data_IF_949315520152
#
_entry.id   IF_949315520152
#
_cell.length_a   1.000
_cell.length_b   1.000
_cell.length_c   1.000
_cell.angle_alpha   90.00
_cell.angle_beta   90.00
_cell.angle_gamma   90.00
#
_symmetry.space_group_name_H-M   'P 1'
#
loop_
_entity.id
_entity.type
_entity.pdbx_description
1 polymer ?
#
# COMPACT_ATOMS: atom_id res chain seq x y z
N UNK A 1 -35.33 7.25 -16.48
CA UNK A 1 -36.76 7.56 -15.23
C UNK A 1 -36.72 8.52 -15.07
N UNK A 2 -36.89 9.92 -14.70
CA UNK A 2 -36.35 10.78 -14.22
C UNK A 2 -36.65 10.66 -12.22
N UNK A 3 -35.20 10.27 -11.64
CA UNK A 3 -35.68 9.98 -10.38
C UNK A 3 -35.64 10.88 -9.39
N UNK A 4 -36.85 11.16 -8.39
CA UNK A 4 -37.20 11.97 -7.40
C UNK A 4 -36.54 12.22 -5.93
N UNK A 5 -35.11 11.83 -6.16
CA UNK A 5 -34.16 12.40 -4.96
C UNK A 5 -33.79 13.51 -5.29
N UNK A 6 -33.21 14.42 -4.68
CA UNK A 6 -33.10 15.20 -5.11
C UNK A 6 -31.50 16.42 -4.11
N UNK A 7 -30.76 16.33 -5.14
CA UNK A 7 -29.32 16.26 -4.57
C UNK A 7 -29.16 17.48 -4.87
N UNK A 8 -28.16 17.88 -3.25
CA UNK A 8 -28.05 19.26 -2.61
C UNK A 8 -26.61 19.30 -3.19
N UNK A 9 -26.40 20.51 -3.93
CA UNK A 9 -24.40 20.98 -3.61
C UNK A 9 -24.51 21.88 -3.42
N UNK A 10 -23.16 22.21 -2.18
CA UNK A 10 -22.78 23.22 -1.42
C UNK A 10 -21.68 23.11 -1.93
N UNK A 11 -21.41 24.55 -2.67
CA UNK A 11 -19.98 24.65 -3.00
C UNK A 11 -19.61 26.42 -3.27
N UNK A 12 -18.88 27.26 -3.01
CA UNK A 12 -18.63 28.12 -3.23
C UNK A 12 -18.08 28.90 -4.86
N UNK A 13 -17.68 27.97 -5.76
CA UNK A 13 -17.00 27.92 -6.68
C UNK A 13 -18.20 27.78 -7.81
N UNK A 14 -18.64 28.98 -8.97
CA UNK A 14 -19.49 28.58 -9.57
C UNK A 14 -19.62 27.50 -10.72
N UNK A 15 -18.06 27.44 -11.14
CA UNK A 15 -17.97 26.05 -12.09
C UNK A 15 -18.11 25.27 -11.81
N UNK A 16 -18.04 24.73 -10.81
CA UNK A 16 -18.11 23.14 -10.34
C UNK A 16 -19.46 23.06 -9.86
N UNK A 17 -20.35 24.09 -9.22
CA UNK A 17 -21.56 23.78 -9.18
C UNK A 17 -22.75 23.58 -10.57
N UNK A 18 -21.95 24.46 -11.46
CA UNK A 18 -22.58 24.49 -12.82
C UNK A 18 -22.59 23.15 -13.66
N UNK A 19 -20.92 22.92 -13.20
CA UNK A 19 -20.72 20.91 -13.89
C UNK A 19 -21.29 20.11 -12.95
N UNK A 20 -21.55 20.35 -11.96
CA UNK A 20 -22.36 19.21 -10.80
C UNK A 20 -23.67 18.99 -11.19
N UNK A 21 -24.01 20.22 -11.33
CA UNK A 21 -25.75 20.52 -12.22
C UNK A 21 -25.99 20.18 -13.16
N UNK A 22 -25.17 19.84 -14.29
CA UNK A 22 -25.45 19.44 -15.70
C UNK A 22 -25.37 17.55 -15.51
N UNK A 23 -24.23 17.08 -14.88
CA UNK A 23 -23.94 15.80 -14.67
C UNK A 23 -25.23 15.42 -14.27
N UNK A 24 -25.71 15.78 -12.68
CA UNK A 24 -26.41 15.56 -11.90
C UNK A 24 -27.78 14.83 -12.61
N UNK A 25 -28.26 16.43 -13.39
CA UNK A 25 -29.37 16.66 -13.75
C UNK A 25 -29.59 15.37 -15.33
N UNK A 26 -28.03 15.23 -15.88
CA UNK A 26 -28.20 14.47 -17.47
C UNK A 26 -28.60 13.16 -17.11
N UNK A 27 -28.22 12.82 -15.39
CA UNK A 27 -28.35 11.17 -14.85
C UNK A 27 -29.58 11.47 -13.94
N UNK A 28 -30.51 12.50 -14.54
CA UNK A 28 -32.14 12.47 -13.79
C UNK A 28 -32.20 12.91 -12.73
N UNK A 29 -30.94 13.08 -11.78
CA UNK A 29 -31.52 13.56 -10.16
C UNK A 29 -31.96 15.04 -10.19
N UNK A 30 -32.96 15.28 -9.90
CA UNK A 30 -33.19 17.22 -9.64
C UNK A 30 -31.83 18.02 -9.08
N UNK A 31 -31.25 19.01 -9.18
CA UNK A 31 -30.36 19.49 -8.28
C UNK A 31 -30.92 20.75 -7.46
N UNK A 32 -30.51 20.78 -6.78
CA UNK A 32 -30.13 22.49 -5.83
C UNK A 32 -28.71 22.33 -5.75
N UNK A 33 -28.37 24.03 -6.26
CA UNK A 33 -26.82 24.11 -5.84
C UNK A 33 -27.64 25.53 -5.19
N UNK A 34 -26.50 25.15 -4.00
CA UNK A 34 -25.99 26.16 -2.74
C UNK A 34 -24.51 26.99 -3.32
N UNK A 35 -24.78 28.01 -2.76
CA UNK A 35 -23.22 28.91 -3.10
C UNK A 35 -22.11 28.90 -1.21
N UNK A 36 -23.17 28.91 -0.47
CA UNK A 36 -22.56 29.14 1.37
C UNK A 36 -24.01 29.00 1.92
N UNK A 37 -23.54 28.75 3.13
CA UNK A 37 -23.86 28.02 4.45
C UNK A 37 -25.47 28.75 4.72
N UNK A 38 -25.62 30.32 4.45
CA UNK A 38 -26.78 30.99 4.34
C UNK A 38 -27.68 30.35 2.86
N UNK A 39 -27.49 30.49 1.98
CA UNK A 39 -28.00 29.66 0.74
C UNK A 39 -28.51 28.23 1.11
N UNK A 40 -27.88 27.43 1.87
CA UNK A 40 -27.87 25.81 2.13
C UNK A 40 -29.03 25.90 2.74
N UNK A 41 -29.16 26.64 4.40
CA UNK A 41 -30.10 26.48 5.18
C UNK A 41 -31.66 27.36 4.91
N UNK A 42 -31.26 28.00 3.98
CA UNK A 42 -32.65 28.89 3.68
C UNK A 42 -33.14 27.97 2.13
N UNK A 43 -32.43 26.94 1.39
CA UNK A 43 -33.51 26.23 0.83
C UNK A 43 -33.39 24.54 1.47
N UNK A 44 -32.41 24.19 2.91
CA UNK A 44 -32.63 23.10 3.60
C UNK A 44 -34.61 23.28 4.31
N UNK A 45 -34.40 24.25 4.99
CA UNK A 45 -35.82 24.74 5.01
C UNK A 45 -37.01 24.54 4.20
N UNK A 46 -36.85 24.74 3.06
CA UNK A 46 -37.83 24.59 1.94
C UNK A 46 -38.00 23.25 1.13
N UNK A 47 -36.94 22.48 1.19
CA UNK A 47 -36.90 21.00 0.50
C UNK A 47 -35.68 20.40 1.25
N UNK A 48 -36.47 19.20 1.80
CA UNK A 48 -34.83 18.39 2.12
C UNK A 48 -34.31 17.21 1.20
N UNK A 49 -32.96 17.54 1.02
CA UNK A 49 -32.68 16.90 -0.33
C UNK A 49 -32.47 15.13 0.39
N UNK A 50 -32.09 14.69 -0.66
CA UNK A 50 -31.92 12.57 -0.28
C UNK A 50 -30.18 12.73 -0.23
N UNK A 51 -29.67 13.55 -0.87
CA UNK A 51 -27.80 13.82 -0.29
C UNK A 51 -27.23 15.02 -0.49
N UNK A 52 -26.44 15.72 0.22
CA UNK A 52 -25.69 16.44 0.00
C UNK A 52 -24.44 16.25 -0.35
N UNK A 53 -24.27 17.06 -1.13
CA UNK A 53 -22.59 17.25 -1.74
C UNK A 53 -22.08 18.65 -1.07
N UNK A 54 -21.49 18.61 -0.31
CA UNK A 54 -20.85 19.58 0.59
C UNK A 54 -19.44 19.50 0.73
N UNK A 55 -18.49 21.18 -0.10
CA UNK A 55 -17.44 21.36 -0.22
C UNK A 55 -17.30 22.09 1.31
N UNK A 56 -15.86 21.19 1.72
CA UNK A 56 -15.51 21.73 3.06
C UNK A 56 -14.87 23.57 3.19
N UNK A 57 -14.14 23.91 2.35
CA UNK A 57 -13.79 25.80 1.81
C UNK A 57 -14.82 26.38 1.43
N UNK A 58 -15.47 26.54 2.35
CA UNK A 58 -16.67 27.49 2.28
C UNK A 58 -16.68 28.98 2.82
N UNK A 59 -17.47 30.23 2.04
CA UNK A 59 -16.78 31.13 2.68
C UNK A 59 -17.54 31.70 3.70
N UNK A 60 -17.15 31.84 5.04
CA UNK A 60 -17.92 32.03 5.99
C UNK A 60 -17.97 30.93 7.20
N UNK A 61 -19.37 29.97 7.27
CA UNK A 61 -18.96 29.08 7.61
C UNK A 61 -18.42 27.90 6.42
N UNK A 62 -17.78 26.94 7.49
CA UNK A 62 -16.66 25.96 7.07
C UNK A 62 -17.41 25.42 6.84
N UNK A 63 -17.43 24.08 5.71
CA UNK A 63 -18.64 22.86 5.33
C UNK A 63 -18.53 21.88 6.56
N UNK A 64 -17.15 22.09 7.58
CA UNK A 64 -17.06 20.88 8.72
C UNK A 64 -18.24 21.10 9.56
N UNK A 65 -18.85 22.67 9.73
CA UNK A 65 -19.42 23.35 10.66
C UNK A 65 -20.89 22.68 10.45
N UNK A 66 -20.93 22.92 9.30
CA UNK A 66 -22.23 22.64 8.42
C UNK A 66 -22.60 21.49 8.73
N UNK A 67 -21.37 20.22 7.98
CA UNK A 67 -21.96 18.74 8.18
C UNK A 67 -22.02 18.38 10.26
N UNK A 68 -21.14 19.19 10.94
CA UNK A 68 -22.10 18.35 12.43
C UNK A 68 -23.09 19.36 12.90
N UNK A 69 -23.79 20.45 12.45
CA UNK A 69 -25.06 21.15 12.76
C UNK A 69 -26.04 19.62 11.70
N UNK A 70 -25.37 19.64 10.87
CA UNK A 70 -26.40 18.69 9.93
C UNK A 70 -26.87 17.33 10.64
N UNK A 71 -25.72 16.98 11.06
CA UNK A 71 -25.83 15.78 12.38
C UNK A 71 -26.57 15.92 13.70
N UNK A 72 -26.62 16.89 14.18
CA UNK A 72 -27.74 17.72 15.32
C UNK A 72 -28.77 17.75 14.68
N UNK A 73 -29.31 18.32 13.71
CA UNK A 73 -30.74 18.83 13.41
C UNK A 73 -31.35 17.80 12.19
N UNK A 74 -30.43 17.34 11.17
CA UNK A 74 -31.05 16.16 10.48
C UNK A 74 -30.31 15.36 10.28
N UNK A 75 -30.11 14.11 10.92
CA UNK A 75 -29.24 13.15 11.08
C UNK A 75 -28.93 11.85 10.35
N UNK A 76 -30.56 12.19 9.35
CA UNK A 76 -30.48 11.19 8.14
C UNK A 76 -30.19 11.40 6.85
N UNK A 77 -29.84 12.97 6.51
CA UNK A 77 -29.41 13.01 5.81
C UNK A 77 -28.13 12.69 5.22
N UNK A 78 -27.97 11.54 4.43
CA UNK A 78 -26.38 11.37 4.07
C UNK A 78 -25.28 12.55 3.52
N UNK A 79 -24.44 12.74 4.12
CA UNK A 79 -23.51 13.94 3.35
C UNK A 79 -21.90 13.00 3.09
N UNK A 80 -22.26 13.85 1.23
CA UNK A 80 -20.53 13.10 0.91
C UNK A 80 -20.07 14.46 0.48
N UNK A 81 -18.44 14.56 1.74
CA UNK A 81 -17.65 15.70 1.61
C UNK A 81 -16.91 16.15 0.25
N UNK A 82 -16.42 17.16 0.07
CA UNK A 82 -15.38 17.45 -1.51
C UNK A 82 -14.73 18.34 -0.34
N UNK A 83 -13.60 18.19 -1.11
CA UNK A 83 -12.29 19.30 -0.78
C UNK A 83 -11.42 19.83 -1.97
N UNK A 84 -10.64 20.58 -2.07
CA UNK A 84 -9.92 21.22 -2.98
C UNK A 84 -8.59 20.95 -2.35
N UNK A 85 -8.13 20.86 -1.05
CA UNK A 85 -7.20 21.00 -0.49
C UNK A 85 -7.45 19.88 0.35
N UNK A 86 -6.69 18.36 -0.11
CA UNK A 86 -6.84 17.00 0.37
C UNK A 86 -5.68 17.37 1.42
N UNK A 87 -6.33 17.11 2.83
CA UNK A 87 -5.23 16.93 3.89
C UNK A 87 -6.15 15.85 4.41
N UNK A 88 -5.74 14.49 4.96
CA UNK A 88 -5.44 13.03 5.49
C UNK A 88 -6.86 13.75 6.70
N UNK A 89 -6.65 14.62 7.45
CA UNK A 89 -7.07 15.27 8.87
C UNK A 89 -8.50 16.12 7.76
N UNK A 90 -8.65 16.20 6.95
CA UNK A 90 -10.20 17.19 6.66
C UNK A 90 -11.06 15.69 6.08
N UNK A 91 -10.47 14.99 5.56
CA UNK A 91 -11.48 13.72 4.88
C UNK A 91 -11.96 13.08 6.19
N UNK A 92 -10.67 12.85 7.32
CA UNK A 92 -11.11 11.76 8.46
C UNK A 92 -12.10 13.05 9.54
N UNK A 93 -11.75 13.78 9.54
CA UNK A 93 -12.59 15.09 10.52
C UNK A 93 -13.95 14.57 9.93
N UNK A 94 -14.08 14.61 8.97
CA UNK A 94 -15.72 14.65 7.62
C UNK A 94 -16.20 13.20 8.22
N UNK A 95 -15.36 12.47 7.74
CA UNK A 95 -16.05 10.71 8.11
C UNK A 95 -16.45 10.66 9.75
N UNK A 96 -15.33 11.33 10.53
CA UNK A 96 -15.79 11.30 12.26
C UNK A 96 -16.74 12.50 12.69
N UNK A 97 -16.97 13.24 11.62
CA UNK A 97 -18.67 13.78 12.32
C UNK A 97 -19.50 13.30 11.48
N UNK A 98 -19.43 12.49 10.74
CA UNK A 98 -20.61 11.36 10.25
C UNK A 98 -20.92 11.79 8.38
N UNK A 99 -20.12 12.37 7.96
CA UNK A 99 -19.78 12.22 6.34
C UNK A 99 -20.23 10.86 5.84
N UNK A 100 -21.22 10.50 5.00
CA UNK A 100 -21.26 8.80 4.65
C UNK A 100 -19.55 8.62 3.37
N UNK A 101 -19.34 9.53 3.14
CA UNK A 101 -18.06 9.60 2.13
C UNK A 101 -17.39 10.88 2.14
N UNK A 102 -16.38 11.06 1.16
CA UNK A 102 -15.56 12.28 1.03
C UNK A 102 -14.88 12.13 -0.32
N UNK A 103 -14.72 13.02 -1.40
CA UNK A 103 -14.30 13.15 -2.36
C UNK A 103 -13.06 14.19 -2.75
N UNK A 104 -11.67 13.81 -3.15
CA UNK A 104 -11.28 15.22 -3.40
C UNK A 104 -11.41 16.06 -5.15
N UNK A 105 -11.05 17.18 -4.56
CA UNK A 105 -11.30 17.99 -6.10
C UNK A 105 -9.84 18.10 -6.55
N UNK A 106 -10.14 18.05 -8.28
CA UNK A 106 -10.77 18.10 -9.06
C UNK A 106 -11.74 16.44 -9.13
N UNK A 107 -13.30 16.57 -9.01
CA UNK A 107 -13.82 15.63 -9.07
C UNK A 107 -14.14 14.56 -10.57
N UNK A 108 -13.90 13.40 -10.47
CA UNK A 108 -13.77 12.04 -11.45
C UNK A 108 -15.31 12.17 -11.38
N UNK A 109 -15.86 12.71 -12.67
CA UNK A 109 -17.86 12.41 -12.49
C UNK A 109 -18.43 10.88 -12.62
N UNK A 110 -17.74 10.18 -13.30
CA UNK A 110 -17.80 8.69 -12.95
C UNK A 110 -17.56 8.00 -11.68
N UNK A 111 -16.62 8.36 -11.09
CA UNK A 111 -16.58 7.77 -9.65
C UNK A 111 -17.45 9.14 -8.66
N UNK A 112 -18.31 9.67 -8.66
CA UNK A 112 -19.25 10.50 -7.80
C UNK A 112 -20.67 9.97 -7.89
N UNK A 113 -21.25 9.64 -9.18
CA UNK A 113 -22.23 8.89 -9.51
C UNK A 113 -22.49 7.54 -9.45
N UNK A 114 -21.49 6.85 -9.28
CA UNK A 114 -21.14 5.42 -8.36
C UNK A 114 -21.32 5.80 -6.84
N UNK A 115 -20.65 6.42 -6.39
CA UNK A 115 -20.95 7.00 -5.17
C UNK A 115 -22.67 7.56 -4.49
N UNK A 116 -22.87 8.34 -5.04
CA UNK A 116 -24.45 8.68 -5.16
C UNK A 116 -25.36 7.42 -5.37
N UNK A 117 -25.08 6.47 -6.35
CA UNK A 117 -26.03 5.33 -6.58
C UNK A 117 -25.82 4.66 -5.07
N UNK A 118 -24.95 4.09 -4.43
CA UNK A 118 -24.37 3.49 -3.46
C UNK A 118 -25.31 4.27 -2.20
N UNK A 119 -24.92 5.43 -1.99
CA UNK A 119 -26.00 6.07 -1.16
C UNK A 119 -27.18 6.17 -0.77
N UNK A 120 -27.56 6.09 -2.02
CA UNK A 120 -29.02 6.15 -2.19
C UNK A 120 -29.92 5.04 -2.01
N UNK A 121 -28.98 4.07 -1.71
CA UNK A 121 -29.66 2.65 -1.98
C UNK A 121 -29.72 1.87 -0.97
N UNK A 122 -29.21 2.99 0.30
CA UNK A 122 -28.92 2.10 1.57
C UNK A 122 -29.00 0.59 2.21
N UNK A 123 -27.66 0.70 2.78
CA UNK A 123 -27.48 -0.66 3.78
C UNK A 123 -26.14 -0.15 4.69
N UNK A 124 -26.36 -0.10 5.90
CA UNK A 124 -25.77 0.21 6.65
C UNK A 124 -24.67 -0.65 7.48
N UNK A 125 -23.20 -0.19 7.52
CA UNK A 125 -22.02 -1.25 7.63
C UNK A 125 -22.24 -1.37 8.91
N UNK A 126 -21.77 -2.47 9.72
CA UNK A 126 -21.47 -3.03 11.40
C UNK A 126 -20.05 -2.62 11.61
N UNK A 127 -20.04 -2.38 12.72
CA UNK A 127 -18.50 -2.16 13.90
C UNK A 127 -17.19 -3.06 13.16
N UNK A 128 -16.02 -2.86 12.64
CA UNK A 128 -15.29 -3.33 12.66
C UNK A 128 -14.22 -3.68 14.02
N UNK A 129 -13.91 -4.77 14.21
CA UNK A 129 -12.85 -5.02 15.89
C UNK A 129 -11.46 -4.87 15.21
N UNK A 130 -10.75 -4.17 15.94
CA UNK A 130 -9.19 -3.86 15.53
C UNK A 130 -8.59 -4.47 14.29
N UNK A 131 -8.56 -4.31 13.50
CA UNK A 131 -7.16 -4.62 12.32
C UNK A 131 -5.85 -4.90 13.40
N UNK A 132 -5.17 -6.04 13.35
CA UNK A 132 -4.06 -6.08 14.29
C UNK A 132 -2.96 -4.60 13.23
N UNK A 133 -3.19 -3.87 13.56
CA UNK A 133 -2.32 -2.72 13.10
C UNK A 133 -0.40 -3.56 13.29
N UNK A 134 -0.92 -3.22 11.59
CA UNK A 134 0.96 -3.57 11.08
C UNK A 134 1.78 -2.17 11.72
N UNK A 135 1.11 -1.41 11.97
CA UNK A 135 2.02 -0.05 12.88
C UNK A 135 2.51 -0.12 13.57
N UNK A 136 2.49 -0.98 14.93
CA UNK A 136 2.89 -1.79 15.84
C UNK A 136 4.50 -2.68 15.78
N UNK A 137 5.32 -2.14 16.06
CA UNK A 137 6.49 -3.13 16.13
C UNK A 137 6.53 -4.68 16.40
N UNK A 138 6.63 -5.45 15.67
CA UNK A 138 6.28 -6.18 15.86
C UNK A 138 6.90 -7.64 15.65
N UNK A 139 7.11 -8.49 16.79
CA UNK A 139 8.33 -9.62 17.31
C UNK A 139 7.88 -10.56 16.22
N UNK A 140 8.48 -11.52 15.55
CA UNK A 140 8.51 -12.39 14.74
C UNK A 140 8.99 -13.75 16.54
N UNK A 141 7.30 -14.61 16.43
CA UNK A 141 7.61 -15.59 17.10
C UNK A 141 8.55 -16.78 16.78
N UNK A 142 9.96 -17.00 17.01
CA UNK A 142 10.97 -17.94 16.77
C UNK A 142 10.67 -19.03 17.26
N UNK A 143 10.57 -20.09 16.83
CA UNK A 143 10.26 -21.75 17.92
C UNK A 143 11.08 -22.77 17.47
N UNK A 144 12.01 -22.94 16.20
CA UNK A 144 12.95 -23.39 16.19
C UNK A 144 13.77 -22.18 15.86
N UNK A 145 15.19 -22.64 16.93
CA UNK A 145 16.42 -21.41 16.56
C UNK A 145 17.33 -22.48 15.61
N UNK A 146 16.81 -23.70 15.58
CA UNK A 146 18.47 -24.87 15.19
C UNK A 146 17.83 -24.51 13.44
N UNK A 147 18.64 -24.34 12.65
CA UNK A 147 18.67 -24.18 10.91
C UNK A 147 19.52 -25.17 10.90
N UNK A 148 19.09 -26.25 10.17
CA UNK A 148 18.96 -27.50 9.59
C UNK A 148 20.82 -26.97 8.65
N UNK A 149 21.97 -27.22 8.74
CA UNK A 149 23.45 -26.97 8.19
C UNK A 149 23.00 -27.83 6.23
N UNK A 150 23.39 -26.64 5.23
CA UNK A 150 23.19 -27.29 4.61
C UNK A 150 21.45 -27.02 3.87
N UNK A 151 20.51 -26.60 4.78
CA UNK A 151 19.25 -26.82 4.27
C UNK A 151 19.19 -25.34 2.75
N UNK A 152 19.96 -25.03 3.11
CA UNK A 152 20.07 -23.84 1.45
C UNK A 152 21.47 -23.82 0.98
N UNK A 153 21.62 -23.97 -0.82
CA UNK A 153 23.06 -23.57 -1.50
C UNK A 153 22.37 -22.80 -2.32
N UNK A 154 23.93 -21.97 -2.42
CA UNK A 154 23.91 -21.27 -3.94
C UNK A 154 24.05 -22.10 -5.30
N UNK A 155 23.44 -22.44 -6.18
CA UNK A 155 23.66 -22.99 -6.89
C UNK A 155 23.57 -22.12 -8.50
N UNK A 156 24.09 -22.34 -9.40
CA UNK A 156 24.75 -21.58 -10.71
C UNK A 156 22.93 -21.55 -11.28
N UNK A 157 22.42 -20.59 -12.05
CA UNK A 157 21.25 -20.20 -12.51
C UNK A 157 21.28 -20.33 -13.78
N UNK A 158 20.33 -20.88 -14.34
CA UNK A 158 20.42 -21.23 -16.43
C UNK A 158 20.88 -19.71 -16.68
N UNK A 159 20.36 -18.71 -15.89
CA UNK A 159 20.30 -17.55 -16.28
C UNK A 159 21.38 -16.36 -16.44
N UNK A 160 21.94 -15.55 -16.85
CA UNK A 160 23.10 -14.93 -16.41
C UNK A 160 22.29 -13.97 -15.65
N UNK A 161 23.44 -13.29 -15.36
CA UNK A 161 23.02 -11.65 -14.32
C UNK A 161 22.77 -10.71 -15.05
N UNK A 162 21.82 -9.48 -14.64
CA UNK A 162 21.29 -8.64 -15.68
C UNK A 162 21.40 -7.17 -14.74
N UNK A 163 20.87 -6.50 -15.81
CA UNK A 163 21.12 -4.63 -15.01
C UNK A 163 20.21 -4.50 -16.24
N UNK A 164 20.36 -3.23 -16.10
CA UNK A 164 19.12 -2.41 -16.75
C UNK A 164 20.04 -1.35 -18.14
N UNK A 165 19.42 -1.38 -19.01
CA UNK A 165 20.26 -0.98 -20.33
C UNK A 165 20.56 0.78 -20.29
N UNK A 166 20.09 1.56 -19.15
CA UNK A 166 19.95 2.85 -19.31
C UNK A 166 19.54 3.57 -17.97
N UNK A 167 19.26 4.57 -17.50
CA UNK A 167 18.91 5.04 -16.33
C UNK A 167 17.38 5.55 -16.35
N UNK A 168 17.28 4.94 -15.70
CA UNK A 168 15.73 5.76 -15.50
C UNK A 168 15.45 6.37 -14.01
N UNK A 169 14.29 7.18 -14.21
CA UNK A 169 14.10 8.30 -12.91
C UNK A 169 12.59 7.90 -12.85
N UNK A 170 12.23 7.90 -11.43
CA UNK A 170 10.84 7.82 -10.65
C UNK A 170 10.99 8.80 -9.68
N UNK A 171 10.02 9.62 -9.86
CA UNK A 171 9.48 11.25 -8.59
C UNK A 171 8.15 10.57 -8.65
N UNK A 172 7.96 10.92 -6.76
CA UNK A 172 6.36 10.52 -6.27
C UNK A 172 6.70 11.01 -5.08
N UNK A 173 6.06 11.05 -4.22
CA UNK A 173 5.63 11.48 -2.95
C UNK A 173 6.24 9.92 -1.79
N UNK A 174 7.01 10.34 -0.50
CA UNK A 174 7.48 9.18 0.19
C UNK A 174 6.13 9.19 1.52
N UNK A 175 6.03 7.71 1.21
CA UNK A 175 4.94 6.98 2.33
C UNK A 175 4.84 7.86 4.15
N UNK A 176 6.43 7.33 4.49
CA UNK A 176 6.37 7.54 5.65
C UNK A 176 6.84 8.94 6.10
N UNK A 177 7.12 9.99 5.23
CA UNK A 177 7.76 11.34 5.00
C UNK A 177 6.46 12.54 4.46
N UNK A 178 5.86 11.71 3.79
CA UNK A 178 4.49 12.72 2.69
C UNK A 178 5.67 13.56 2.07
N UNK A 179 6.87 13.98 1.77
CA UNK A 179 7.61 14.72 0.98
C UNK A 179 8.07 14.20 -0.16
N UNK A 180 8.12 14.93 -1.49
CA UNK A 180 8.53 14.44 -2.16
C UNK A 180 9.74 13.72 -2.30
N UNK A 181 10.32 12.92 -2.81
CA UNK A 181 11.17 12.21 -3.16
C UNK A 181 11.31 11.30 -4.43
N UNK A 182 12.82 10.93 -5.00
CA UNK A 182 13.03 10.60 -6.30
C UNK A 182 13.77 9.12 -6.22
N UNK A 183 13.48 7.88 -7.66
CA UNK A 183 14.71 7.14 -7.36
C UNK A 183 15.50 7.42 -8.93
N UNK A 184 16.61 7.19 -8.86
CA UNK A 184 16.93 7.00 -9.97
C UNK A 184 17.73 5.26 -10.15
N UNK A 185 17.38 4.54 -10.87
CA UNK A 185 17.76 3.21 -11.08
C UNK A 185 19.06 3.42 -12.05
N UNK A 186 20.20 3.14 -11.80
CA UNK A 186 21.43 3.18 -12.77
C UNK A 186 21.90 1.59 -12.91
N UNK A 187 22.65 1.43 -14.00
CA UNK A 187 23.01 -0.28 -14.12
C UNK A 187 24.36 -0.21 -13.69
N UNK A 188 24.35 -1.53 -12.85
CA UNK A 188 25.70 -1.93 -12.09
C UNK A 188 26.82 -2.77 -12.79
N UNK A 189 28.00 -3.02 -12.95
CA UNK A 189 28.78 -4.29 -13.05
C UNK A 189 28.23 -5.63 -12.60
N UNK A 190 28.75 -7.00 -12.96
CA UNK A 190 28.25 -7.70 -12.85
C UNK A 190 28.76 -8.16 -11.21
N UNK A 191 27.92 -8.79 -10.61
CA UNK A 191 28.70 -8.97 -9.08
C UNK A 191 28.52 -7.87 -8.06
N UNK A 192 27.93 -6.66 -8.83
CA UNK A 192 27.49 -5.71 -7.48
C UNK A 192 26.27 -5.61 -6.96
N UNK A 193 25.08 -6.29 -7.29
CA UNK A 193 24.12 -6.78 -6.09
C UNK A 193 23.20 -5.20 -6.60
N UNK A 194 22.17 -5.58 -5.88
CA UNK A 194 20.94 -4.44 -5.32
C UNK A 194 21.65 -3.21 -3.82
N UNK A 195 22.28 -1.98 -5.02
CA UNK A 195 22.89 -0.91 -3.92
C UNK A 195 21.79 -0.09 -3.95
N UNK A 196 21.45 0.39 -2.84
CA UNK A 196 20.83 2.30 -2.50
C UNK A 196 21.60 2.88 -2.26
N UNK A 197 21.97 4.00 -2.93
CA UNK A 197 22.77 5.07 -2.46
C UNK A 197 22.43 6.43 -2.25
N UNK A 198 22.66 6.89 -0.87
CA UNK A 198 21.95 8.40 -0.35
C UNK A 198 22.66 9.22 -1.03
N UNK A 199 22.10 10.57 -1.34
CA UNK A 199 22.39 11.77 -1.90
C UNK A 199 23.96 12.01 -1.17
N UNK A 200 24.08 11.54 -0.32
CA UNK A 200 25.70 11.85 0.14
C UNK A 200 26.91 10.97 0.00
N UNK A 201 26.20 10.19 -1.06
CA UNK A 201 27.04 8.91 -1.47
C UNK A 201 27.22 7.71 -0.57
N UNK A 202 26.71 7.63 0.57
CA UNK A 202 26.40 6.68 1.20
C UNK A 202 26.38 5.00 0.68
N UNK A 203 26.55 4.25 0.38
CA UNK A 203 26.10 3.49 -0.46
C UNK A 203 25.56 1.90 0.95
N UNK A 204 24.41 1.39 0.66
CA UNK A 204 23.88 0.26 1.63
C UNK A 204 23.38 -0.74 0.49
N UNK A 205 23.91 -2.08 0.59
CA UNK A 205 23.52 -2.94 -0.32
C UNK A 205 22.12 -3.58 0.66
N UNK A 206 21.10 -3.79 -0.83
CA UNK A 206 19.71 -4.17 -0.06
C UNK A 206 20.02 -5.70 0.19
N UNK A 207 20.48 -5.97 1.41
CA UNK A 207 20.66 -6.86 1.99
C UNK A 207 20.43 -7.02 3.12
N UNK A 208 19.75 -8.59 3.66
CA UNK A 208 19.23 -8.45 5.37
C UNK A 208 20.59 -8.08 6.42
N UNK A 209 21.32 -8.19 6.12
CA UNK A 209 22.61 -7.48 7.07
C UNK A 209 22.25 -6.14 7.55
N UNK A 210 22.09 -5.41 6.46
CA UNK A 210 21.51 -3.19 6.64
C UNK A 210 20.28 -3.45 6.50
N UNK A 211 19.72 -4.13 7.64
CA UNK A 211 18.22 -3.65 7.85
C UNK A 211 18.37 -3.33 9.28
N UNK A 212 17.46 -2.34 9.40
CA UNK A 212 17.73 -1.60 10.82
C UNK A 212 17.20 -2.85 11.85
N UNK A 213 18.26 -2.41 12.77
CA UNK A 213 18.59 -3.22 14.34
C UNK A 213 18.82 -4.77 13.99
N UNK A 214 19.41 -5.23 12.59
CA UNK A 214 20.33 -6.53 12.30
C UNK A 214 20.95 -6.89 13.45
N UNK A 215 21.97 -6.06 14.03
CA UNK A 215 22.90 -5.89 15.11
C UNK A 215 22.16 -7.13 16.43
N UNK A 216 20.92 -7.18 16.45
CA UNK A 216 21.07 -7.98 17.75
C UNK A 216 20.15 -9.12 17.58
N UNK A 217 20.13 -9.70 18.39
CA UNK A 217 19.54 -10.89 19.06
C UNK A 217 18.13 -11.25 18.18
N UNK A 218 17.48 -11.85 17.59
CA UNK A 218 16.88 -12.25 16.33
C UNK A 218 15.32 -12.30 17.74
N UNK A 219 15.73 -13.17 18.59
CA UNK A 219 14.39 -12.81 19.51
C UNK A 219 13.93 -11.61 20.39
N UNK A 220 15.21 -10.74 19.95
CA UNK A 220 15.10 -9.53 20.57
C UNK A 220 14.85 -8.01 19.82
N UNK A 221 15.08 -8.29 18.34
CA UNK A 221 14.96 -7.49 16.99
C UNK A 221 12.98 -6.78 17.24
N UNK A 222 13.49 -5.82 17.14
CA UNK A 222 11.68 -5.03 16.90
C UNK A 222 12.15 -4.49 15.76
N UNK A 223 10.96 -5.46 14.76
CA UNK A 223 11.13 -5.34 13.14
C UNK A 223 10.18 -4.18 12.65
N UNK A 224 10.50 -3.45 12.11
CA UNK A 224 9.64 -2.08 11.47
C UNK A 224 8.29 -2.41 10.88
N UNK A 225 7.62 -2.17 12.10
CA UNK A 225 5.73 -2.57 11.69
C UNK A 225 5.06 -0.85 10.39
N UNK A 226 5.34 -0.83 9.08
CA UNK A 226 4.79 -0.27 8.29
C UNK A 226 5.78 -0.23 7.10
N UNK A 227 6.95 -0.88 7.02
CA UNK A 227 8.02 -1.07 5.66
C UNK A 227 9.29 -2.05 5.89
N UNK A 228 10.00 -2.11 4.87
CA UNK A 228 11.29 -2.30 5.41
C UNK A 228 12.30 -1.71 4.76
N UNK A 229 12.86 -1.27 6.25
CA UNK A 229 14.04 -0.29 6.26
C UNK A 229 15.35 -0.78 6.18
N UNK A 230 16.47 -0.31 5.19
CA UNK A 230 18.15 -0.53 5.09
C UNK A 230 18.30 0.89 6.26
N UNK A 231 19.29 0.12 7.11
CA UNK A 231 20.13 1.57 7.70
C UNK A 231 21.42 1.07 7.81
N UNK A 232 22.45 1.77 7.88
CA UNK A 232 23.87 1.58 7.94
C UNK A 232 24.38 3.26 8.29
N UNK A 233 25.29 3.14 9.15
CA UNK A 233 25.85 4.75 10.11
C UNK A 233 25.56 5.96 9.65
N UNK A 234 23.91 5.26 10.45
CA UNK A 234 22.87 6.92 10.78
C UNK A 234 22.29 7.15 9.24
N UNK A 235 22.52 6.03 8.39
CA UNK A 235 21.70 6.42 7.23
C UNK A 235 20.60 5.87 6.91
N UNK A 236 19.85 5.99 6.45
CA UNK A 236 18.33 5.48 6.58
C UNK A 236 17.76 5.28 4.77
N UNK A 237 17.22 4.13 4.34
CA UNK A 237 16.88 3.86 3.08
C UNK A 237 14.87 3.52 3.77
N UNK A 238 13.74 4.05 3.40
CA UNK A 238 12.87 3.45 3.51
C UNK A 238 11.71 2.57 2.57
N UNK A 239 11.14 1.97 3.03
CA UNK A 239 9.99 1.31 2.13
C UNK A 239 10.50 0.91 0.37
N UNK A 240 11.72 -0.01 0.41
CA UNK A 240 11.86 -0.77 -0.11
C UNK A 240 11.39 -1.63 -1.14
N UNK A 241 10.57 -2.28 -0.29
CA UNK A 241 10.04 -3.92 -0.08
C UNK A 241 9.74 -3.59 -1.86
N UNK A 242 8.54 -2.66 -2.27
CA UNK A 242 8.05 -2.99 -3.85
C UNK A 242 8.77 -2.46 -5.35
N UNK A 243 9.75 -1.76 -4.78
CA UNK A 243 11.43 -1.84 -5.43
C UNK A 243 11.55 -3.40 -5.77
N UNK A 244 12.40 -3.46 -4.56
CA UNK A 244 13.01 -5.02 -4.52
C UNK A 244 12.09 -5.83 -5.24
N UNK A 245 10.41 -6.05 -5.11
CA UNK A 245 9.75 -7.04 -5.48
C UNK A 245 9.43 -6.98 -7.46
N UNK A 246 9.65 -5.79 -7.58
CA UNK A 246 9.70 -5.52 -9.20
C UNK A 246 11.15 -5.78 -9.40
N UNK A 247 12.25 -5.41 -9.25
CA UNK A 247 13.74 -5.90 -9.41
C UNK A 247 13.63 -7.35 -9.30
N UNK A 248 13.21 -7.95 -8.40
CA UNK A 248 13.68 -9.79 -8.15
C UNK A 248 12.39 -10.27 -9.44
N UNK A 249 11.35 -9.32 -9.70
CA UNK A 249 10.55 -10.16 -10.48
C UNK A 249 10.76 -10.01 -12.05
N UNK A 250 11.68 -8.98 -12.16
CA UNK A 250 12.01 -9.11 -13.66
C UNK A 250 13.55 -9.34 -13.77
N UNK A 251 13.97 -10.23 -12.49
CA UNK A 251 15.13 -10.72 -12.74
C UNK A 251 17.15 -9.80 -12.77
N UNK A 252 16.25 -8.69 -12.34
CA UNK A 252 18.05 -7.60 -12.29
C UNK A 252 18.60 -7.88 -11.00
N UNK A 253 19.77 -8.12 -11.17
CA UNK A 253 20.85 -8.57 -10.31
C UNK A 253 21.53 -7.69 -9.57
N UNK A 254 22.03 -6.61 -10.86
CA UNK A 254 22.80 -5.51 -10.54
C UNK A 254 22.33 -4.01 -11.10
N UNK A 255 22.09 -3.41 -9.95
CA UNK A 255 21.29 -1.90 -10.15
C UNK A 255 21.73 -0.92 -8.63
N UNK A 256 22.22 0.12 -9.37
CA UNK A 256 22.03 0.93 -8.31
C UNK A 256 20.73 2.02 -8.08
N UNK A 257 19.91 2.44 -6.90
CA UNK A 257 19.01 2.99 -6.84
C UNK A 257 19.65 4.13 -5.95
N UNK A 258 19.46 5.10 -6.69
CA UNK A 258 19.77 6.56 -5.62
C UNK A 258 18.64 6.86 -5.38
N UNK A 259 18.34 7.15 -4.02
CA UNK A 259 17.31 8.06 -3.40
C UNK A 259 18.14 8.94 -2.19
N UNK A 260 16.80 9.32 -1.75
CA UNK A 260 17.26 10.16 -0.75
C UNK A 260 17.27 9.52 0.75
N UNK A 261 16.48 9.42 1.72
CA UNK A 261 15.42 8.45 2.66
C UNK A 261 14.62 7.45 2.44
N UNK A 262 13.92 7.60 1.38
CA UNK A 262 12.83 6.69 1.28
C UNK A 262 12.41 6.88 0.00
N UNK A 263 12.24 5.47 -0.58
CA UNK A 263 11.23 5.61 -2.06
C UNK A 263 10.29 5.84 -2.41
N UNK A 264 9.99 6.27 -3.24
CA UNK A 264 8.62 6.83 -3.79
C UNK A 264 7.43 5.91 -4.13
N UNK A 265 6.14 6.21 -3.12
CA UNK A 265 5.27 4.75 -2.88
C UNK A 265 3.86 5.02 -3.85
N UNK A 266 4.38 6.16 -4.72
CA UNK A 266 3.60 6.19 -5.98
C UNK A 266 2.35 6.07 -5.26
N UNK A 267 1.34 5.06 -6.43
CA UNK A 267 -0.32 4.80 -5.79
C UNK A 267 0.05 3.51 -4.81
N UNK A 268 0.67 2.92 -4.23
CA UNK A 268 0.91 2.17 -2.97
C UNK A 268 1.00 0.49 -3.77
N UNK A 269 1.30 0.26 -4.83
CA UNK A 269 2.01 -0.73 -5.66
C UNK A 269 3.58 -0.78 -6.31
N UNK A 270 3.58 -1.83 -6.95
CA UNK A 270 4.98 -1.77 -7.75
C UNK A 270 4.79 -1.62 -9.49
N UNK A 271 3.32 -1.37 -9.73
CA UNK A 271 3.38 -1.00 -11.07
C UNK A 271 4.29 -0.53 -11.95
N UNK A 272 3.97 0.36 -10.94
CA UNK A 272 5.27 1.98 -11.98
C UNK A 272 6.60 1.40 -11.80
N UNK A 273 7.20 0.81 -10.71
CA UNK A 273 8.67 0.47 -10.99
C UNK A 273 8.95 -1.32 -12.26
N UNK A 274 7.61 -1.74 -11.95
CA UNK A 274 7.56 -2.53 -13.43
C UNK A 274 7.99 -2.07 -14.95
N UNK A 275 6.99 -0.98 -14.65
CA UNK A 275 6.53 -0.41 -16.00
C UNK A 275 8.25 0.66 -16.62
N UNK A 276 8.77 1.03 -15.28
CA UNK A 276 9.59 1.79 -15.15
C UNK A 276 11.29 1.03 -15.33
N UNK A 277 10.84 -0.42 -15.10
CA UNK A 277 12.51 -1.08 -15.74
C UNK A 277 12.20 -2.03 -16.92
N UNK A 278 10.81 -1.72 -17.69
CA UNK A 278 10.17 -2.42 -19.14
C UNK A 278 10.51 -1.49 -19.53
N UNK A 279 10.66 0.09 -19.92
CA UNK A 279 10.69 1.36 -20.24
C UNK A 279 12.48 0.82 -20.73
N UNK A 280 13.22 1.31 -19.13
CA UNK A 280 14.67 0.87 -19.23
C UNK A 280 15.18 -0.31 -20.26
N UNK A 281 14.34 -1.30 -20.20
CA UNK A 281 14.83 -2.46 -21.12
C UNK A 281 15.83 -3.34 -20.25
N UNK A 282 16.03 -4.64 -19.90
CA UNK A 282 17.21 -5.14 -19.52
C UNK A 282 18.43 -6.14 -20.31
N UNK A 283 19.27 -5.75 -19.61
CA UNK A 283 20.68 -5.99 -20.18
C UNK A 283 21.47 -7.42 -19.26
N UNK A 284 21.09 -8.72 -20.31
CA UNK A 284 21.92 -9.87 -19.87
C UNK A 284 24.08 -9.45 -19.91
N UNK A 285 24.34 -9.89 -18.92
CA UNK A 285 25.85 -9.55 -18.78
C UNK A 285 26.51 -10.95 -18.32
N UNK A 286 27.75 -11.14 -18.90
CA UNK A 286 28.56 -12.26 -19.20
C UNK A 286 29.43 -12.75 -17.50
N UNK A 287 28.24 -13.08 -16.71
CA UNK A 287 28.12 -13.65 -15.51
C UNK A 287 26.59 -14.45 -15.38
N UNK A 288 27.32 -15.78 -14.58
CA UNK A 288 26.11 -16.54 -14.24
C UNK A 288 25.42 -15.58 -13.06
N UNK A 289 24.38 -15.88 -13.01
CA UNK A 289 23.52 -15.70 -11.38
C UNK A 289 23.78 -17.03 -11.02
N UNK A 290 23.16 -16.55 -9.42
CA UNK A 290 23.19 -17.54 -8.49
C UNK A 290 21.77 -18.00 -7.83
N UNK A 291 21.17 -18.92 -7.72
CA UNK A 291 20.03 -18.98 -7.13
C UNK A 291 20.29 -19.52 -5.77
N UNK A 292 19.48 -19.04 -5.09
CA UNK A 292 19.53 -19.80 -3.42
C UNK A 292 18.26 -21.02 -3.16
N UNK A 293 18.75 -22.17 -3.28
CA UNK A 293 17.99 -23.51 -3.88
C UNK A 293 17.87 -24.37 -2.12
N UNK A 294 16.36 -23.84 -1.90
CA UNK A 294 15.88 -24.88 -0.84
C UNK A 294 15.64 -26.50 -0.87
N UNK A 295 16.36 -26.63 -0.08
CA UNK A 295 16.92 -28.72 0.21
C UNK A 295 16.21 -29.03 1.50
N UNK A 296 15.82 -28.27 2.62
CA UNK A 296 15.08 -28.77 3.34
C UNK A 296 14.30 -27.48 4.49
N UNK A 297 13.10 -27.58 4.69
CA UNK A 297 12.37 -26.66 5.47
C UNK A 297 13.06 -26.33 6.43
N UNK A 298 12.48 -24.38 6.10
CA UNK A 298 12.63 -23.34 6.94
C UNK A 298 11.73 -23.01 7.62
N UNK A 299 11.33 -22.79 8.87
CA UNK A 299 10.00 -21.86 9.46
C UNK A 299 10.52 -21.11 10.61
N UNK A 300 9.41 -20.00 10.59
CA UNK A 300 8.95 -18.61 11.27
C UNK A 300 7.76 -19.20 12.04
N UNK A 301 7.21 -18.97 13.24
CA UNK A 301 5.79 -19.46 13.83
C UNK A 301 5.58 -20.72 13.97
N UNK A 302 4.36 -20.18 14.19
CA UNK A 302 3.46 -22.29 14.96
C UNK A 302 2.82 -22.50 13.43
N UNK A 303 2.70 -23.73 12.93
CA UNK A 303 1.69 -23.90 11.65
C UNK A 303 0.40 -24.36 12.24
N UNK A 304 0.02 -23.34 12.88
CA UNK A 304 -1.31 -23.11 12.89
C UNK A 304 -2.44 -22.00 12.29
N UNK A 305 -3.78 -22.11 12.31
CA UNK A 305 -3.83 -21.43 11.05
C UNK A 305 -4.69 -20.09 11.66
N UNK A 306 -4.65 -19.79 13.05
CA UNK A 306 -4.98 -18.59 13.91
C UNK A 306 -3.66 -17.91 14.76
N UNK A 307 -2.75 -18.50 13.85
CA UNK A 307 -1.35 -18.15 14.18
C UNK A 307 -0.74 -17.89 13.08
N UNK A 308 0.08 -16.58 12.69
CA UNK A 308 1.36 -15.83 12.23
C UNK A 308 1.96 -16.93 11.80
N UNK A 309 2.31 -17.19 10.76
CA UNK A 309 3.81 -18.56 10.48
C UNK A 309 3.66 -18.27 8.96
N UNK A 310 5.27 -18.35 8.69
CA UNK A 310 5.86 -18.42 7.40
C UNK A 310 6.86 -19.74 7.04
N UNK A 311 6.66 -20.34 6.58
CA UNK A 311 8.04 -21.26 6.23
C UNK A 311 8.07 -21.05 4.12
N UNK A 312 9.36 -21.91 4.52
CA UNK A 312 9.61 -22.38 2.72
C UNK A 312 10.19 -23.99 3.00
N UNK A 313 9.85 -23.91 1.64
CA UNK A 313 10.46 -26.13 1.55
C UNK A 313 10.75 -26.16 -0.06
N UNK A 314 11.45 -27.10 0.04
CA UNK A 314 11.83 -27.94 -1.40
C UNK A 314 11.01 -27.58 -2.61
N UNK A 315 11.97 -27.00 -3.38
CA UNK A 315 10.00 -26.70 -4.83
C UNK A 315 11.58 -26.45 -6.11
N UNK A 316 10.60 -27.30 -6.87
CA UNK A 316 11.79 -26.98 -8.52
C UNK A 316 10.79 -25.25 -8.98
N UNK A 317 11.02 -24.26 -8.89
CA UNK A 317 11.12 -23.09 -9.25
C UNK A 317 10.73 -22.18 -8.17
N UNK A 318 9.67 -20.92 -8.09
CA UNK A 318 9.89 -20.26 -7.32
C UNK A 318 7.92 -19.81 -6.97
N UNK A 319 7.70 -20.32 -5.69
CA UNK A 319 6.14 -20.10 -5.45
C UNK A 319 5.73 -19.50 -4.27
N UNK A 320 4.77 -19.11 -4.20
CA UNK A 320 4.06 -18.56 -2.73
C UNK A 320 2.96 -18.63 -2.86
N UNK A 321 2.67 -19.25 -1.60
CA UNK A 321 0.96 -19.57 -1.00
C UNK A 321 0.98 -18.48 0.16
N UNK A 322 0.11 -17.75 0.26
CA UNK A 322 -0.41 -16.58 0.74
C UNK A 322 -1.74 -16.92 1.65
N UNK A 323 -2.02 -16.79 2.84
CA UNK A 323 -3.53 -16.56 3.37
C UNK A 323 -3.31 -15.69 4.69
N UNK A 324 -4.38 -14.56 4.10
CA UNK A 324 -4.43 -13.86 4.72
C UNK A 324 -6.22 -13.71 5.32
N UNK A 325 -6.75 -13.21 6.48
CA UNK A 325 -7.93 -13.62 7.04
C UNK A 325 -8.08 -12.52 8.35
N UNK A 326 -8.13 -11.18 7.85
CA UNK A 326 -8.95 -9.88 8.20
C UNK A 326 -10.16 -9.68 9.06
N UNK A 327 -10.15 -9.08 9.53
CA UNK A 327 -11.76 -8.37 9.63
C UNK A 327 -11.86 -7.58 8.65
N UNK A 328 -13.88 -7.86 8.41
CA UNK A 328 -13.88 -6.86 6.92
C UNK A 328 -13.51 -5.28 7.27
N UNK A 329 -13.11 -5.04 5.53
CA UNK A 329 -13.54 -5.40 4.14
C UNK A 329 -12.73 -6.57 3.78
N UNK A 330 -11.52 -6.83 4.43
CA UNK A 330 -10.69 -7.61 4.22
C UNK A 330 -11.08 -9.42 3.80
N UNK A 331 -11.62 -9.80 4.93
CA UNK A 331 -12.17 -11.24 5.19
C UNK A 331 -10.99 -11.93 4.90
N UNK A 332 -11.45 -13.39 4.71
CA UNK A 332 -10.61 -14.57 4.03
C UNK A 332 -9.74 -14.34 2.62
N UNK A 333 -8.58 -14.47 2.51
CA UNK A 333 -8.19 -14.53 0.50
C UNK A 333 -7.05 -15.39 1.09
N UNK A 334 -7.23 -16.05 -0.46
CA UNK A 334 -6.14 -17.14 -0.60
C UNK A 334 -5.85 -17.18 -1.77
N UNK A 335 -4.20 -16.81 -2.16
CA UNK A 335 -3.89 -17.12 -3.38
C UNK A 335 -2.54 -18.09 -3.23
N UNK A 336 -2.48 -18.37 -4.62
CA UNK A 336 -1.04 -18.90 -5.01
C UNK A 336 -0.43 -18.05 -6.14
N UNK A 337 0.92 -17.26 -5.73
CA UNK A 337 1.48 -17.07 -7.38
C UNK A 337 2.97 -18.32 -7.32
N UNK A 338 2.96 -18.38 -8.49
CA UNK A 338 4.23 -19.40 -9.40
C UNK A 338 4.86 -18.49 -10.49
N UNK A 339 5.92 -18.07 -10.33
CA UNK A 339 6.35 -16.91 -11.29
C UNK A 339 6.98 -17.17 -12.66
N UNK A 340 6.59 -18.85 -12.72
CA UNK A 340 6.71 -19.73 -14.28
C UNK A 340 5.21 -19.56 -14.88
N UNK A 341 4.46 -19.52 -14.19
CA UNK A 341 2.63 -19.90 -14.41
C UNK A 341 2.41 -18.27 -14.60
N UNK A 342 2.27 -17.40 -13.83
CA UNK A 342 1.28 -16.57 -13.54
C UNK A 342 2.65 -14.97 -14.01
N UNK A 343 1.73 -14.03 -14.34
CA UNK A 343 2.57 -12.92 -14.43
C UNK A 343 2.47 -11.50 -13.38
N UNK A 344 3.49 -11.48 -13.10
CA UNK A 344 4.37 -10.62 -11.71
C UNK A 344 3.31 -8.91 -11.99
N UNK A 345 3.41 -8.69 -13.72
CA UNK A 345 3.03 -7.28 -13.76
C UNK A 345 1.89 -7.33 -13.99
N UNK A 346 0.66 -8.08 -14.22
CA UNK A 346 -0.28 -8.08 -14.20
C UNK A 346 -1.38 -8.70 -13.35
N UNK A 347 -0.41 -9.27 -12.31
CA UNK A 347 -1.51 -10.45 -11.05
C UNK A 347 -0.94 -9.99 -9.71
N UNK A 348 0.09 -8.99 -9.56
CA UNK A 348 0.90 -9.10 -8.53
C UNK A 348 1.00 -7.46 -8.21
N UNK A 349 1.93 -6.68 -9.60
CA UNK A 349 1.96 -5.52 -9.00
C UNK A 349 1.71 -4.17 -8.90
N UNK A 350 0.22 -4.69 -9.41
CA UNK A 350 -0.90 -3.26 -9.43
C UNK A 350 -1.53 -3.76 -7.98
N UNK A 351 -1.60 -4.36 -7.08
CA UNK A 351 -1.58 -4.67 -5.86
C UNK A 351 -1.63 -3.53 -4.87
N UNK A 352 -2.21 -2.44 -4.64
CA UNK A 352 -1.77 -1.37 -3.76
C UNK A 352 -1.83 -2.05 -2.07
N UNK A 353 -1.06 -1.06 -1.74
CA UNK A 353 -1.18 -1.38 0.02
C UNK A 353 -1.98 -1.06 0.40
N UNK A 354 -2.62 -0.79 1.86
CA UNK A 354 -3.96 -0.80 2.73
C UNK A 354 -3.95 -0.58 3.98
N UNK A 355 -4.01 0.21 4.56
CA UNK A 355 -4.21 0.03 6.11
C UNK A 355 -5.89 0.71 6.43
N UNK A 356 -6.11 0.50 7.97
CA UNK A 356 -6.74 1.12 8.42
C UNK A 356 -6.57 2.63 8.79
N UNK A 357 -8.08 3.67 8.59
CA UNK A 357 -8.16 4.86 9.27
C UNK A 357 -7.32 4.82 10.32
N UNK A 358 -7.94 4.21 11.43
CA UNK A 358 -7.25 4.43 12.79
C UNK A 358 -6.05 4.41 13.02
N UNK A 359 -5.11 2.92 12.25
CA UNK A 359 -4.25 2.81 12.04
C UNK A 359 -2.95 4.21 11.49
N UNK A 360 -3.99 5.05 10.33
CA UNK A 360 -3.36 5.88 9.93
C UNK A 360 -3.05 7.52 11.18
N UNK A 361 -4.54 7.37 11.53
CA UNK A 361 -4.46 8.38 12.74
C UNK A 361 -3.49 8.21 13.86
N UNK A 362 -3.59 7.19 14.26
CA UNK A 362 -2.64 7.14 15.50
C UNK A 362 -1.29 7.03 14.81
N UNK A 363 -1.04 7.03 13.70
CA UNK A 363 0.40 6.70 13.17
C UNK A 363 0.63 8.17 13.34
N UNK A 364 0.26 8.85 12.24
CA UNK A 364 -0.08 10.57 12.55
C UNK A 364 0.36 11.00 14.13
N UNK A 365 -0.95 10.83 14.48
CA UNK A 365 -0.47 11.45 16.10
C UNK A 365 0.81 11.05 16.63
N UNK A 366 1.28 10.02 16.60
CA UNK A 366 2.48 9.95 17.02
C UNK A 366 3.89 10.23 16.13
N UNK A 367 3.71 11.14 15.13
CA UNK A 367 4.51 11.82 14.39
C UNK A 367 5.07 10.82 13.26
N UNK A 368 4.99 9.38 13.22
CA UNK A 368 5.78 8.37 12.65
C UNK A 368 5.18 8.30 11.74
N UNK A 369 4.17 8.77 11.10
CA UNK A 369 4.10 8.53 9.23
C UNK A 369 3.36 9.90 8.59
N UNK A 370 3.78 9.98 7.73
CA UNK A 370 3.43 11.40 6.99
C UNK A 370 2.22 11.76 6.13
N UNK A 371 1.72 12.71 5.19
CA UNK A 371 0.40 12.79 4.95
C UNK A 371 0.21 11.91 3.25
N UNK A 372 1.20 10.93 3.38
CA UNK A 372 1.69 9.83 1.81
C UNK A 372 0.07 8.73 1.23
N UNK A 373 -0.21 8.91 2.74
CA UNK A 373 -1.39 7.80 2.68
C UNK A 373 -2.50 7.74 1.92
N UNK A 374 -3.42 8.85 1.19
CA UNK A 374 -4.49 8.98 0.32
C UNK A 374 -3.77 8.87 -0.84
N UNK A 375 -2.63 9.25 -1.02
CA UNK A 375 -2.56 8.44 -2.66
C UNK A 375 -1.90 7.29 -2.90
N UNK A 376 -1.33 6.41 -1.85
CA UNK A 376 -0.78 5.68 -2.23
C UNK A 376 -1.17 4.10 -1.22
N UNK A 377 -2.84 4.45 -0.93
CA UNK A 377 -3.57 3.20 0.01
C UNK A 377 -4.89 3.65 -0.07
N UNK A 378 -5.18 1.51 -0.29
CA UNK A 378 -6.37 1.73 0.00
C UNK A 378 -6.48 1.85 1.70
N UNK A 379 -7.56 2.41 2.01
CA UNK A 379 -7.92 2.87 3.38
C UNK A 379 -9.51 2.36 3.84
N UNK A 380 -9.44 1.76 4.54
CA UNK A 380 -10.88 1.13 5.19
C UNK A 380 -11.03 1.76 6.59
N UNK A 381 -12.31 1.98 6.83
CA UNK A 381 -12.59 2.38 8.01
C UNK A 381 -14.31 1.79 8.09
N UNK A 382 -14.71 1.80 9.38
CA UNK A 382 -16.16 1.11 9.78
C UNK A 382 -16.89 -0.10 8.69
N UNK A 383 -16.09 -1.24 8.31
CA UNK A 383 -15.97 -2.50 7.13
C UNK A 383 -16.29 -2.19 6.12
N UNK A 384 -15.41 -1.17 5.22
CA UNK A 384 -15.67 -0.34 3.75
C UNK A 384 -14.31 0.18 3.37
N UNK A 385 -14.21 -0.10 2.72
CA UNK A 385 -12.75 0.57 1.81
C UNK A 385 -13.86 2.01 1.28
N UNK A 386 -13.20 3.19 1.60
CA UNK A 386 -13.36 4.86 1.28
C UNK A 386 -13.47 5.55 0.60
N UNK A 387 -11.84 5.48 -0.28
CA UNK A 387 -11.04 6.29 -0.58
C UNK A 387 -10.97 5.46 -2.42
N UNK A 388 -11.11 4.56 -2.39
CA UNK A 388 -11.51 4.01 -3.70
C UNK A 388 -11.77 2.07 -4.10
N UNK A 389 -11.90 2.25 -5.16
CA UNK A 389 -12.28 0.53 -5.65
C UNK A 389 -11.64 -0.02 -5.59
N UNK A 390 -11.73 -1.60 -5.27
CA UNK A 390 -10.55 -2.74 -5.22
C UNK A 390 -9.98 -2.78 -6.76
N UNK A 391 -8.74 -2.90 -7.54
CA UNK A 391 -8.47 -3.50 -8.65
C UNK A 391 -8.51 -5.11 -9.12
N UNK A 392 -8.59 -5.87 -7.73
CA UNK A 392 -8.92 -7.12 -7.39
C UNK A 392 -9.93 -7.37 -6.83
N UNK A 393 -10.82 -8.39 -6.37
CA UNK A 393 -11.39 -8.69 -5.47
C UNK A 393 -10.52 -9.01 -4.26
N UNK A 394 -9.49 -9.74 -4.94
CA UNK A 394 -8.42 -10.26 -3.85
C UNK A 394 -7.00 -9.49 -3.63
N UNK A 395 -6.94 -8.23 -3.58
CA UNK A 395 -6.32 -7.10 -3.77
C UNK A 395 -5.35 -7.27 -2.64
N UNK A 396 -5.57 -7.73 -1.60
CA UNK A 396 -5.23 -7.55 0.05
C UNK A 396 -3.97 -8.67 -0.24
N UNK A 397 -4.44 -9.91 -0.48
CA UNK A 397 -3.61 -11.17 -0.44
C UNK A 397 -2.43 -10.84 -1.28
N UNK A 398 -3.30 -10.38 -2.73
CA UNK A 398 -1.96 -9.97 -3.93
C UNK A 398 -0.86 -9.32 -3.31
N UNK A 399 -1.29 -8.13 -2.56
CA UNK A 399 -0.30 -7.26 -2.15
C UNK A 399 0.77 -7.99 -0.78
N UNK A 400 0.26 -8.73 -0.21
CA UNK A 400 0.98 -9.41 1.04
C UNK A 400 2.15 -9.96 0.10
N UNK A 401 1.47 -10.88 -0.80
CA UNK A 401 2.47 -11.60 -1.64
C UNK A 401 3.72 -10.48 -2.26
N UNK A 402 2.99 -9.41 -2.89
CA UNK A 402 3.99 -8.41 -3.08
C UNK A 402 5.02 -8.37 -2.68
N UNK A 403 4.38 -7.62 -1.11
CA UNK A 403 5.37 -7.01 0.05
C UNK A 403 6.54 -8.65 0.87
N UNK A 404 5.93 -9.52 0.39
CA UNK A 404 6.78 -10.62 0.77
C UNK A 404 8.43 -11.29 -0.26
N UNK A 405 7.32 -11.19 -1.71
CA UNK A 405 8.24 -11.32 -2.63
C UNK A 405 9.82 -10.53 -2.47
N UNK A 406 9.52 -8.90 -1.93
CA UNK A 406 10.43 -7.87 -2.03
C UNK A 406 11.35 -8.09 -0.90
N UNK A 407 10.84 -8.49 0.13
CA UNK A 407 11.82 -8.91 1.27
C UNK A 407 12.22 -10.19 1.38
N UNK A 408 12.16 -11.23 0.39
CA UNK A 408 12.91 -12.46 0.22
C UNK A 408 13.70 -11.98 -0.65
N UNK A 409 13.87 -11.06 -1.51
CA UNK A 409 14.76 -10.60 -2.33
C UNK A 409 16.16 -9.96 -1.33
N UNK A 410 16.00 -9.29 -0.04
CA UNK A 410 17.02 -8.99 0.80
C UNK A 410 17.84 -10.72 1.10
N UNK A 411 17.43 -11.38 0.52
CA UNK A 411 18.73 -12.41 0.85
C UNK A 411 19.82 -12.06 -0.72
N UNK A 412 19.61 -11.37 -1.36
CA UNK A 412 20.34 -11.15 -2.05
C UNK A 412 20.62 -11.99 -3.64
N UNK A 413 19.79 -13.30 -3.34
CA UNK A 413 19.85 -14.18 -4.39
C UNK A 413 18.49 -14.14 -4.90
N UNK A 414 17.94 -14.62 -6.08
CA UNK A 414 16.43 -15.56 -6.22
C UNK A 414 16.45 -16.68 -5.91
N UNK A 415 15.50 -16.77 -4.68
CA UNK A 415 14.67 -17.76 -3.74
C UNK A 415 14.48 -19.23 -4.85
N UNK A 416 15.00 -20.76 -5.19
CA UNK A 416 14.35 -21.32 -5.61
C UNK A 416 13.93 -22.38 -4.35
N UNK A 417 12.20 -22.42 -4.45
CA UNK A 417 11.48 -22.92 -3.17
C UNK A 417 10.36 -22.28 -3.53
N UNK A 418 9.31 -23.39 -2.31
CA UNK A 418 7.89 -22.72 -2.43
C UNK A 418 7.60 -22.00 -0.83
N UNK A 419 7.20 -20.74 -0.86
CA UNK A 419 7.17 -20.12 0.42
C UNK A 419 5.59 -20.33 0.22
N UNK A 420 5.28 -20.78 1.88
CA UNK A 420 3.57 -20.90 2.64
C UNK A 420 4.09 -20.15 3.73
N UNK A 421 3.04 -18.37 3.90
CA UNK A 421 2.56 -17.61 4.20
C UNK A 421 0.99 -17.83 5.08
N UNK A 422 1.05 -17.14 6.50
CA UNK A 422 -0.29 -16.79 6.82
C UNK A 422 -0.10 -15.95 7.48
N UNK A 423 -0.85 -14.71 7.18
CA UNK A 423 -1.28 -13.62 7.89
C UNK A 423 0.38 -12.89 8.34
N UNK A 424 1.28 -13.30 7.31
CA UNK A 424 2.48 -12.93 7.82
C UNK A 424 2.95 -11.18 7.30
N UNK A 425 3.75 -10.31 8.71
CA UNK A 425 4.16 -9.48 8.18
C UNK A 425 5.39 -8.96 7.61
N UNK A 426 5.87 -7.72 7.33
CA UNK A 426 7.64 -7.68 7.22
C UNK A 426 8.67 -8.21 8.22
N UNK A 427 8.27 -8.01 9.87
CA UNK A 427 8.82 -8.96 10.31
C UNK A 427 9.24 -10.64 10.43
N UNK A 428 7.95 -11.05 10.13
CA UNK A 428 8.24 -12.86 9.87
C UNK A 428 8.53 -12.87 8.75
N UNK A 429 8.86 -12.00 7.42
CA UNK A 429 9.37 -12.16 6.67
C UNK A 429 11.16 -11.83 6.56
N UNK A 430 11.19 -11.12 7.19
CA UNK A 430 12.73 -10.90 7.47
C UNK A 430 13.73 -11.45 7.96
N UNK A 431 12.39 -12.36 9.68
CA UNK A 431 13.02 -13.52 10.27
C UNK A 431 13.68 -14.76 9.57
N UNK A 432 12.26 -14.96 8.55
CA UNK A 432 12.60 -16.22 7.19
C UNK A 432 14.09 -15.83 6.51
N UNK A 433 14.12 -14.35 5.72
CA UNK A 433 15.21 -14.14 5.48
C UNK A 433 16.65 -14.45 5.70
N UNK A 434 16.91 -14.14 7.46
CA UNK A 434 17.52 -14.34 8.24
C UNK A 434 17.85 -15.63 8.61
N UNK A 435 16.72 -16.39 8.34
CA UNK A 435 17.36 -17.58 8.46
C UNK A 435 17.77 -18.64 7.13
N UNK A 436 17.21 -17.83 6.09
CA UNK A 436 18.02 -18.45 4.37
C UNK A 436 19.61 -17.67 4.46
N UNK A 437 19.56 -17.04 4.83
CA UNK A 437 21.03 -16.34 5.39
C UNK A 437 21.96 -16.89 6.22
N UNK A 438 21.61 -16.91 7.37
CA UNK A 438 22.34 -18.16 8.38
C UNK A 438 22.68 -19.57 7.66
N UNK A 439 21.66 -20.40 6.75
CA UNK A 439 21.20 -21.43 6.15
C UNK A 439 22.62 -21.30 5.22
N UNK A 440 22.72 -20.25 4.54
CA UNK A 440 23.46 -20.39 2.75
C UNK A 440 25.20 -19.92 3.68
N UNK A 441 25.86 -19.49 5.17
CA UNK A 441 26.47 -18.99 5.81
C UNK A 441 27.14 -20.14 6.57
N UNK A 442 26.75 -21.34 6.97
CA UNK A 442 27.06 -22.15 7.54
C UNK A 442 26.97 -23.76 6.72
#
# INVERSE_FOLDING_TARGET
MAKSQIICVVDDEPAIRETLENVLSDEGYPVTSCRDSEDFYAKLEKQTPALVLLDIWLPGTDGMAILSQLRETHPDIPVIMMSGHAGIDAAVNAIKLGAVDFMEKPLRLEILLDKISIVLSNKPPKKIKDLASDTLLEVAKIINPIIPSGAVQLQDSKRPQRTLKGNVVLNGKGLLTGRNTGVILSPLDPNSGIVFQTLDDTSLSAHITNIENFSQSVAKQSFSANSTVLARDNRLVRTVEHLMAALHMAGITNVLAKVDEEIPNIDGSAKDFSELIKEAGILDQNESAKDAVVLEPIQVGRKKLDEKHLYVEPYEGFEVKMRVDYDAPIGEQKLTFNSEKDSFNSDIAPARSFNTFENIDMAQKKGTVGSGYLDSHIIMHEGKVINTDLRYPDEFVRHKILDLIGDLYLLGFPLRGRVVANMTSHGYNQALVQKLHVALTT
#
